data_IF_629242105350
#
_entry.id   IF_629242105350
#
_cell.length_a   1.000
_cell.length_b   1.000
_cell.length_c   1.000
_cell.angle_alpha   90.00
_cell.angle_beta   90.00
_cell.angle_gamma   90.00
#
_symmetry.space_group_name_H-M   'P 1'
#
loop_
_entity.id
_entity.type
_entity.pdbx_description
1 polymer ?
#
# COMPACT_ATOMS: atom_id res chain seq x y z
N UNK A 1 -24.90 -33.83 -32.77
CA UNK A 1 -24.22 -33.54 -31.57
C UNK A 1 -23.54 -32.11 -31.71
N UNK A 2 -23.89 -31.14 -31.03
CA UNK A 2 -22.98 -29.78 -31.63
C UNK A 2 -22.03 -29.36 -30.71
N UNK A 3 -21.09 -29.43 -31.57
CA UNK A 3 -19.94 -29.22 -30.22
C UNK A 3 -18.90 -27.70 -30.45
N UNK A 4 -19.56 -27.24 -29.07
CA UNK A 4 -19.03 -26.31 -28.91
C UNK A 4 -17.56 -25.97 -28.58
N UNK A 5 -16.47 -24.95 -29.22
CA UNK A 5 -15.15 -24.58 -28.66
C UNK A 5 -15.21 -23.64 -28.15
N UNK A 6 -14.60 -23.76 -26.45
CA UNK A 6 -14.97 -22.62 -26.02
C UNK A 6 -13.26 -22.22 -25.66
N UNK A 7 -12.61 -20.86 -26.38
CA UNK A 7 -11.78 -20.75 -26.46
C UNK A 7 -11.36 -19.08 -25.33
N UNK A 8 -9.78 -19.03 -24.92
CA UNK A 8 -9.60 -17.76 -23.93
C UNK A 8 -9.70 -18.20 -22.51
N UNK A 9 -10.22 -19.06 -22.37
CA UNK A 9 -9.67 -19.83 -20.79
C UNK A 9 -8.35 -19.72 -20.52
N UNK A 10 -7.45 -19.40 -21.01
CA UNK A 10 -6.13 -19.05 -20.90
C UNK A 10 -5.88 -17.95 -20.28
N UNK A 11 -6.31 -17.01 -21.03
CA UNK A 11 -6.15 -15.41 -20.78
C UNK A 11 -6.82 -15.00 -19.39
N UNK A 12 -7.84 -15.87 -19.77
CA UNK A 12 -8.75 -15.20 -18.21
C UNK A 12 -8.14 -16.05 -16.83
N UNK A 13 -7.62 -16.41 -16.99
CA UNK A 13 -6.63 -17.68 -16.08
C UNK A 13 -5.35 -16.43 -15.33
N UNK A 14 -4.83 -16.06 -16.33
CA UNK A 14 -3.88 -15.07 -16.08
C UNK A 14 -3.96 -13.90 -15.95
N UNK A 15 -5.18 -13.13 -16.10
CA UNK A 15 -6.16 -12.23 -15.30
C UNK A 15 -6.39 -12.00 -14.23
N UNK A 16 -7.02 -13.33 -13.82
CA UNK A 16 -7.40 -14.01 -12.53
C UNK A 16 -6.44 -14.04 -11.80
N UNK A 17 -5.20 -14.31 -12.03
CA UNK A 17 -3.61 -14.77 -10.72
C UNK A 17 -3.33 -13.25 -11.00
N UNK A 18 -3.15 -12.11 -11.62
CA UNK A 18 -2.75 -10.95 -11.98
C UNK A 18 -3.80 -9.77 -10.49
N UNK A 19 -5.31 -10.00 -10.99
CA UNK A 19 -6.34 -9.61 -10.74
C UNK A 19 -6.21 -9.93 -8.46
N UNK A 20 -5.97 -11.54 -8.37
CA UNK A 20 -5.39 -11.89 -7.17
C UNK A 20 -4.62 -11.62 -6.40
N UNK A 21 -2.83 -11.04 -6.94
CA UNK A 21 -1.82 -10.51 -6.61
C UNK A 21 -2.03 -9.20 -6.32
N UNK A 22 -2.86 -8.83 -6.96
CA UNK A 22 -3.18 -6.37 -6.71
C UNK A 22 -3.50 -7.03 -5.32
N UNK A 23 -4.57 -7.37 -5.42
CA UNK A 23 -6.00 -7.04 -4.25
C UNK A 23 -5.31 -7.98 -3.18
N UNK A 24 -4.28 -8.81 -3.12
CA UNK A 24 -3.89 -9.45 -1.81
C UNK A 24 -3.00 -8.65 -1.64
N UNK A 25 -2.08 -7.80 -2.44
CA UNK A 25 -0.94 -6.69 -2.27
C UNK A 25 -1.66 -5.62 -1.30
N UNK A 26 -2.90 -5.28 -2.25
CA UNK A 26 -3.75 -3.81 -1.36
C UNK A 26 -4.01 -4.22 0.18
N UNK A 27 -4.54 -5.52 0.21
CA UNK A 27 -5.18 -6.16 1.61
C UNK A 27 -3.96 -5.67 2.67
N UNK A 28 -3.29 -6.44 2.10
CA UNK A 28 -1.91 -6.55 3.21
C UNK A 28 -1.20 -4.81 3.32
N UNK A 29 -1.28 -4.04 2.66
CA UNK A 29 -0.89 -2.87 2.83
C UNK A 29 -2.08 -2.16 2.94
N UNK A 30 -3.30 -2.69 3.64
CA UNK A 30 -4.45 -1.43 4.41
C UNK A 30 -4.20 -2.49 5.62
N UNK A 31 -3.92 -3.65 5.87
CA UNK A 31 -4.26 -4.20 7.27
C UNK A 31 -2.66 -3.70 7.91
N UNK A 32 -1.61 -3.79 6.98
CA UNK A 32 -0.35 -3.14 7.52
C UNK A 32 -0.08 -1.16 8.14
N UNK A 33 -0.89 -0.75 7.58
CA UNK A 33 -1.59 0.58 7.64
C UNK A 33 -2.45 0.92 9.17
N UNK A 34 -3.31 -0.46 9.07
CA UNK A 34 -4.07 0.03 10.24
C UNK A 34 -3.34 -0.69 11.66
N UNK A 35 -2.19 -1.75 11.41
CA UNK A 35 -1.43 -2.11 12.51
C UNK A 35 -0.60 -1.11 12.94
N UNK A 36 -0.34 -0.23 12.23
CA UNK A 36 0.84 1.29 12.73
C UNK A 36 0.11 2.11 12.96
N UNK A 37 -1.42 2.27 12.49
CA UNK A 37 -2.48 3.29 13.16
C UNK A 37 -2.02 3.62 14.91
N UNK A 38 -1.78 2.88 15.95
CA UNK A 38 -1.02 3.17 17.34
C UNK A 38 0.39 3.75 17.33
N UNK A 39 1.15 2.88 16.52
CA UNK A 39 2.60 3.66 16.41
C UNK A 39 2.57 5.42 15.91
N UNK A 40 1.81 5.10 14.71
CA UNK A 40 1.89 7.35 14.40
C UNK A 40 1.39 8.07 15.20
N UNK A 41 0.07 7.38 16.34
CA UNK A 41 -0.31 8.31 17.41
C UNK A 41 0.10 8.58 18.29
N UNK A 42 0.91 7.78 18.27
CA UNK A 42 2.51 7.54 19.40
C UNK A 42 3.30 8.68 19.42
N UNK A 43 4.04 8.35 18.03
CA UNK A 43 5.08 9.05 17.62
C UNK A 43 4.58 10.24 17.26
N UNK A 44 2.92 11.00 17.15
CA UNK A 44 2.91 12.17 16.68
C UNK A 44 2.51 12.72 18.22
N UNK A 45 2.05 12.36 19.17
CA UNK A 45 1.66 12.99 20.12
C UNK A 45 3.30 12.92 21.21
N UNK A 46 4.31 12.06 21.44
CA UNK A 46 5.48 12.42 21.65
C UNK A 46 7.05 13.04 20.72
N UNK A 47 6.51 13.64 19.71
CA UNK A 47 7.57 13.97 19.12
C UNK A 47 7.39 15.41 19.57
N UNK A 48 8.92 16.04 19.49
CA UNK A 48 9.00 17.41 19.54
C UNK A 48 8.26 18.60 19.51
N UNK A 49 7.75 18.98 20.45
CA UNK A 49 7.17 20.24 20.06
C UNK A 49 7.50 21.56 20.34
N UNK A 50 7.79 22.87 19.72
CA UNK A 50 7.70 23.98 20.39
C UNK A 50 6.79 24.83 20.05
N UNK A 51 6.02 25.80 20.84
CA UNK A 51 5.11 26.60 20.83
C UNK A 51 5.50 27.96 20.16
N UNK A 52 6.81 27.81 20.19
CA UNK A 52 7.20 29.49 20.12
C UNK A 52 7.46 29.24 18.31
N UNK A 53 7.72 28.31 17.82
CA UNK A 53 8.05 28.14 16.25
C UNK A 53 6.56 28.18 15.42
N UNK A 54 6.42 28.97 14.44
CA UNK A 54 5.62 29.12 13.67
C UNK A 54 6.22 28.00 12.06
N UNK A 55 7.41 27.55 12.30
CA UNK A 55 7.52 26.36 11.06
C UNK A 55 7.28 24.84 11.44
N UNK A 56 7.35 24.30 10.44
CA UNK A 56 6.33 23.06 10.25
C UNK A 56 6.99 22.25 11.51
N UNK A 57 6.58 21.37 12.55
CA UNK A 57 6.86 20.72 13.56
C UNK A 57 6.90 18.97 13.08
N UNK A 58 7.83 18.48 13.53
CA UNK A 58 8.24 16.80 12.96
C UNK A 58 6.55 15.70 13.32
N UNK A 59 6.13 16.71 13.68
CA UNK A 59 5.13 16.28 14.36
C UNK A 59 3.78 16.10 13.23
N UNK A 60 3.64 16.92 12.55
CA UNK A 60 2.79 17.06 11.57
C UNK A 60 3.61 16.47 10.18
N UNK A 61 4.30 16.09 10.09
CA UNK A 61 5.42 15.16 9.02
C UNK A 61 5.18 13.76 9.03
N UNK A 62 4.90 13.29 10.34
CA UNK A 62 4.76 11.90 10.82
C UNK A 62 3.44 10.97 10.08
N UNK A 63 3.86 10.26 9.19
CA UNK A 63 2.93 9.29 8.58
C UNK A 63 3.22 7.90 8.22
N UNK A 64 2.22 6.75 8.16
CA UNK A 64 2.64 5.67 7.34
C UNK A 64 2.59 5.56 6.11
N UNK A 65 3.44 4.87 5.55
CA UNK A 65 3.78 4.84 3.94
C UNK A 65 3.75 3.54 3.55
N UNK A 66 3.33 3.01 2.12
CA UNK A 66 3.82 1.83 1.55
C UNK A 66 4.18 2.57 0.82
N UNK A 67 5.27 1.55 0.29
CA UNK A 67 5.86 1.71 -1.15
C UNK A 67 6.13 0.00 -1.79
N UNK A 68 5.93 0.83 -3.36
CA UNK A 68 6.21 -0.14 -4.21
C UNK A 68 7.90 -0.42 -4.73
N UNK A 69 8.48 -1.24 -4.38
CA UNK A 69 9.77 -1.24 -5.10
C UNK A 69 9.83 -1.89 -6.33
N UNK A 70 8.91 -0.75 -7.35
CA UNK A 70 9.24 -0.69 -8.76
C UNK A 70 9.75 0.89 -9.67
N UNK A 71 10.97 1.21 -9.41
CA UNK A 71 11.96 1.69 -10.00
C UNK A 71 13.50 0.88 -9.64
N UNK A 72 14.12 0.09 -10.13
CA UNK A 72 15.96 0.16 -9.91
C UNK A 72 16.06 0.97 -10.94
N UNK A 73 15.93 2.28 -10.59
CA UNK A 73 16.46 3.62 -11.71
C UNK A 73 17.64 2.94 -11.78
N UNK A 74 18.50 2.66 -12.80
CA UNK A 74 20.31 2.45 -13.13
C UNK A 74 20.10 3.63 -13.83
N UNK A 75 20.63 4.17 -12.68
CA UNK A 75 21.64 5.35 -13.69
C UNK A 75 23.28 5.43 -13.52
#
# INVERSE_FOLDING_TARGET
>A
MITMKIEGLKDLERDLIALGEKVGTKVLREAGRAALQPVLLDMQTHAGYDGSSSGEHMRDSIKVRSTSKSKILIR
#
